data_IF_437291660565
#
_entry.id   IF_437291660565
#
_cell.length_a   1.000
_cell.length_b   1.000
_cell.length_c   1.000
_cell.angle_alpha   90.00
_cell.angle_beta   90.00
_cell.angle_gamma   90.00
#
_symmetry.space_group_name_H-M   'P 1'
#
loop_
_entity.id
_entity.type
_entity.pdbx_description
1 polymer ?
#
# COMPACT_ATOMS: atom_id res chain seq x y z
N UNK A 1 -17.61 -51.55 29.19
CA UNK A 1 -18.51 -50.94 29.10
C UNK A 1 -18.28 -49.90 27.99
N UNK A 2 -19.19 -49.66 26.98
CA UNK A 2 -18.27 -48.86 25.69
C UNK A 2 -18.56 -47.47 25.49
N UNK A 3 -18.12 -47.00 25.48
CA UNK A 3 -18.28 -45.10 24.82
C UNK A 3 -19.34 -45.22 23.58
N UNK A 4 -19.26 -46.13 22.75
CA UNK A 4 -20.56 -46.35 21.55
C UNK A 4 -21.98 -45.88 21.45
N UNK A 5 -22.22 -46.73 22.96
CA UNK A 5 -23.91 -46.45 23.04
C UNK A 5 -24.18 -45.26 23.68
N UNK A 6 -23.26 -44.33 24.38
CA UNK A 6 -23.20 -42.94 24.76
C UNK A 6 -23.42 -41.99 23.35
N UNK A 7 -22.94 -42.09 22.75
CA UNK A 7 -22.44 -41.54 21.36
C UNK A 7 -23.93 -41.41 20.83
N UNK A 8 -24.36 -43.08 20.56
CA UNK A 8 -25.52 -43.28 19.27
C UNK A 8 -26.80 -42.28 20.07
N UNK A 9 -27.03 -42.60 21.67
CA UNK A 9 -27.65 -42.10 22.42
C UNK A 9 -27.87 -40.39 22.43
N UNK A 10 -26.91 -39.87 22.28
CA UNK A 10 -26.68 -38.38 22.15
C UNK A 10 -27.16 -37.83 20.15
N UNK A 11 -26.98 -38.84 19.52
CA UNK A 11 -27.26 -38.61 18.19
C UNK A 11 -28.40 -38.81 17.58
N UNK A 12 -28.71 -39.44 18.54
CA UNK A 12 -30.75 -40.02 18.78
C UNK A 12 -31.21 -38.92 19.44
N UNK A 13 -31.06 -38.03 20.02
CA UNK A 13 -31.74 -36.89 20.90
C UNK A 13 -31.68 -36.36 20.03
N UNK A 14 -30.34 -35.53 19.31
CA UNK A 14 -29.53 -34.54 18.59
C UNK A 14 -31.55 -34.67 17.03
N UNK A 15 -31.11 -36.15 16.41
CA UNK A 15 -32.59 -36.54 15.74
C UNK A 15 -33.53 -36.02 16.27
N UNK A 16 -34.07 -35.99 17.23
CA UNK A 16 -35.33 -36.07 17.87
C UNK A 16 -35.71 -34.87 17.96
N UNK A 17 -34.79 -34.02 18.27
CA UNK A 17 -35.09 -32.47 18.68
C UNK A 17 -35.00 -31.51 17.39
N UNK A 18 -35.06 -31.93 15.96
CA UNK A 18 -35.07 -31.79 14.78
C UNK A 18 -36.36 -32.13 14.21
N UNK A 19 -37.10 -33.42 13.94
CA UNK A 19 -38.05 -33.53 14.05
C UNK A 19 -39.24 -32.95 14.78
N UNK A 20 -38.97 -32.73 15.63
CA UNK A 20 -40.58 -32.32 16.79
C UNK A 20 -40.65 -31.05 16.74
N UNK A 21 -39.50 -29.72 15.93
CA UNK A 21 -39.23 -28.52 15.52
C UNK A 21 -40.12 -28.27 14.15
N UNK A 22 -40.55 -27.34 13.93
CA UNK A 22 -41.21 -26.75 12.42
C UNK A 22 -40.05 -26.29 12.02
N UNK A 23 -39.68 -26.61 10.44
CA UNK A 23 -38.99 -25.57 10.15
C UNK A 23 -38.32 -24.56 9.69
N UNK A 24 -39.52 -23.58 10.30
CA UNK A 24 -39.34 -22.17 10.43
C UNK A 24 -38.36 -21.91 11.73
N UNK A 25 -38.09 -22.65 12.66
CA UNK A 25 -37.05 -22.33 13.72
C UNK A 25 -35.74 -22.74 13.73
N UNK A 26 -35.75 -23.49 12.17
CA UNK A 26 -34.46 -24.22 11.76
C UNK A 26 -33.79 -22.68 10.60
N UNK A 27 -34.64 -22.15 10.10
CA UNK A 27 -34.65 -20.94 9.19
C UNK A 27 -33.38 -20.02 9.73
N UNK A 28 -34.34 -19.48 10.81
CA UNK A 28 -33.28 -18.11 11.85
C UNK A 28 -31.91 -18.52 12.00
N UNK A 29 -31.15 -20.14 12.76
CA UNK A 29 -29.78 -20.41 12.80
C UNK A 29 -29.62 -20.54 11.56
N UNK A 30 -29.96 -21.18 10.56
CA UNK A 30 -29.15 -21.26 9.15
C UNK A 30 -29.01 -19.71 8.46
N UNK A 31 -29.93 -19.10 8.65
CA UNK A 31 -29.94 -17.49 7.69
C UNK A 31 -28.56 -16.83 8.33
N UNK A 32 -28.83 -16.84 9.99
CA UNK A 32 -27.29 -16.65 10.87
C UNK A 32 -26.04 -16.94 10.18
N UNK A 33 -26.18 -18.45 10.47
CA UNK A 33 -24.51 -18.99 9.89
C UNK A 33 -24.24 -18.38 8.37
N UNK A 34 -25.31 -18.16 7.42
CA UNK A 34 -25.07 -17.96 5.65
C UNK A 34 -24.85 -16.57 5.97
N UNK A 35 -24.68 -15.74 7.07
CA UNK A 35 -24.43 -14.50 6.90
C UNK A 35 -23.23 -14.46 7.59
N UNK A 36 -22.83 -14.63 8.30
CA UNK A 36 -21.60 -15.01 9.10
C UNK A 36 -20.49 -15.54 7.99
N UNK A 37 -20.86 -16.70 7.59
CA UNK A 37 -19.92 -16.69 6.31
C UNK A 37 -19.79 -16.16 5.13
N UNK A 38 -20.94 -15.40 4.46
CA UNK A 38 -20.47 -14.42 3.71
C UNK A 38 -20.11 -13.26 4.10
N UNK A 39 -20.04 -12.88 5.40
CA UNK A 39 -19.16 -11.87 6.04
C UNK A 39 -17.69 -11.87 6.33
N UNK A 40 -17.28 -13.24 6.39
CA UNK A 40 -15.83 -14.00 6.19
C UNK A 40 -15.52 -14.58 5.03
N UNK A 41 -16.29 -14.61 4.37
CA UNK A 41 -15.50 -14.71 2.74
C UNK A 41 -14.77 -13.53 2.22
N UNK A 42 -13.39 -14.18 1.35
CA UNK A 42 -12.76 -13.40 0.70
C UNK A 42 -13.83 -12.04 -0.19
N UNK A 43 -13.31 -10.91 -0.05
CA UNK A 43 -13.86 -9.57 -0.83
C UNK A 43 -13.35 -9.51 -2.39
N UNK A 44 -14.27 -9.36 -2.74
CA UNK A 44 -13.87 -8.63 -4.35
C UNK A 44 -13.65 -7.59 -4.82
N UNK A 45 -13.32 -6.84 -3.25
CA UNK A 45 -13.06 -5.34 -3.01
C UNK A 45 -11.53 -5.11 -2.23
N UNK A 46 -10.68 -3.83 -3.05
CA UNK A 46 -9.34 -3.53 -2.62
C UNK A 46 -10.03 -2.43 -1.34
N UNK A 47 -9.43 -2.36 -0.35
CA UNK A 47 -9.51 -1.12 0.69
C UNK A 47 -8.12 -0.15 0.92
N UNK A 48 -8.44 0.94 0.43
CA UNK A 48 -7.33 1.84 0.50
C UNK A 48 -7.09 2.76 1.62
N UNK A 49 -6.14 2.68 2.87
CA UNK A 49 -6.82 3.84 3.87
C UNK A 49 -5.23 4.52 3.62
N UNK A 50 -4.91 5.24 4.65
CA UNK A 50 -3.92 6.06 4.86
C UNK A 50 -2.73 5.26 5.33
N UNK A 51 -1.74 5.33 4.10
CA UNK A 51 -0.59 4.66 5.04
C UNK A 51 0.36 5.34 5.85
N UNK A 52 1.77 4.90 6.12
CA UNK A 52 2.50 5.57 6.74
C UNK A 52 3.21 7.08 5.84
N UNK A 53 3.85 7.62 6.44
CA UNK A 53 4.43 8.69 5.48
C UNK A 53 5.92 8.55 5.92
N UNK A 54 6.78 8.45 4.94
CA UNK A 54 8.48 8.85 5.00
C UNK A 54 8.87 9.68 4.24
N UNK A 55 9.93 10.14 4.96
CA UNK A 55 10.55 11.51 5.25
C UNK A 55 11.95 10.74 4.14
N UNK A 56 11.42 11.73 2.54
CA UNK A 56 13.01 11.26 1.93
C UNK A 56 14.03 12.10 1.68
N UNK A 57 14.02 13.00 3.01
CA UNK A 57 15.40 13.96 3.59
C UNK A 57 15.80 13.05 4.39
N UNK A 58 15.22 12.01 5.08
CA UNK A 58 15.07 11.24 6.36
C UNK A 58 16.19 10.19 6.12
N UNK A 59 16.54 9.43 7.65
CA UNK A 59 16.51 7.79 7.45
C UNK A 59 15.46 6.97 7.55
N UNK A 60 15.56 5.53 7.27
CA UNK A 60 15.24 4.63 7.73
C UNK A 60 15.85 3.30 7.57
N UNK A 61 15.73 2.81 8.86
CA UNK A 61 16.94 2.06 9.41
C UNK A 61 18.14 2.47 9.50
N UNK A 62 18.54 3.39 9.56
CA UNK A 62 19.80 3.73 9.88
C UNK A 62 20.45 4.18 8.57
N UNK A 63 19.80 3.83 7.23
CA UNK A 63 20.09 4.72 5.85
C UNK A 63 19.98 6.03 5.74
N UNK A 64 20.32 6.50 4.60
CA UNK A 64 19.83 7.61 3.72
C UNK A 64 18.76 7.00 3.06
N UNK A 65 17.17 7.80 2.99
CA UNK A 65 16.11 7.41 2.03
C UNK A 65 16.45 7.41 0.74
N UNK A 66 17.35 8.64 0.28
CA UNK A 66 18.53 9.49 -0.76
C UNK A 66 19.63 9.80 -0.15
N UNK A 67 20.79 8.57 -1.03
CA UNK A 67 22.10 8.54 -0.42
C UNK A 67 22.76 9.07 -2.16
N UNK A 68 23.18 10.32 -1.83
CA UNK A 68 24.14 10.96 -2.69
C UNK A 68 26.07 10.83 -2.58
N UNK A 69 26.36 10.38 -3.45
CA UNK A 69 27.69 10.19 -3.70
C UNK A 69 28.36 11.08 -4.89
N UNK A 70 29.34 11.73 -4.72
CA UNK A 70 30.37 11.90 -5.89
C UNK A 70 29.84 13.30 -5.80
N UNK A 71 29.07 14.31 -5.83
CA UNK A 71 29.06 15.85 -5.50
C UNK A 71 28.67 16.12 -4.06
N UNK A 72 29.19 17.53 -3.98
CA UNK A 72 28.77 18.56 -2.28
C UNK A 72 27.09 17.85 -2.09
N UNK A 73 26.75 17.52 -0.78
CA UNK A 73 25.62 17.72 -0.07
C UNK A 73 25.24 18.73 0.69
N UNK A 74 24.00 19.03 1.16
CA UNK A 74 23.33 19.60 2.11
C UNK A 74 22.58 19.12 2.80
N UNK A 75 22.07 19.57 3.98
CA UNK A 75 20.94 19.04 4.72
C UNK A 75 20.14 20.45 5.03
N UNK A 76 18.71 20.07 4.58
CA UNK A 76 17.66 21.24 4.85
C UNK A 76 17.17 20.69 6.34
N UNK A 77 16.74 21.56 6.99
CA UNK A 77 16.11 21.91 8.31
C UNK A 77 14.74 21.37 8.35
N UNK A 78 13.92 21.16 7.36
CA UNK A 78 12.42 20.77 7.25
C UNK A 78 12.47 19.14 6.93
N UNK A 79 11.63 18.94 6.43
CA UNK A 79 11.06 17.37 5.99
C UNK A 79 10.28 17.41 4.96
N UNK A 80 10.66 16.59 3.50
CA UNK A 80 9.89 16.03 2.29
C UNK A 80 9.19 15.05 2.73
N UNK A 81 7.82 15.07 3.06
CA UNK A 81 7.15 13.60 3.38
C UNK A 81 6.50 12.91 1.95
N UNK A 82 6.89 11.79 1.94
CA UNK A 82 6.29 10.90 0.81
C UNK A 82 5.26 10.59 1.36
N UNK A 83 4.05 10.64 0.74
CA UNK A 83 2.67 9.89 1.75
C UNK A 83 2.23 8.92 0.83
N UNK A 84 2.12 7.67 1.47
CA UNK A 84 1.33 6.63 0.92
C UNK A 84 0.04 6.39 1.31
N UNK A 85 -0.40 4.71 0.32
CA UNK A 85 -1.52 4.26 1.03
C UNK A 85 -1.23 2.81 1.46
N UNK A 86 -1.66 2.48 2.59
CA UNK A 86 -2.04 0.78 2.86
C UNK A 86 -3.45 0.27 1.88
N UNK A 87 -2.85 -0.68 1.07
CA UNK A 87 -4.27 -1.26 0.05
C UNK A 87 -3.93 -2.80 0.65
N UNK A 88 -5.19 -3.19 0.89
CA UNK A 88 -6.11 -4.21 1.48
C UNK A 88 -7.06 -4.62 0.88
N UNK A 89 -6.76 -6.42 0.34
CA UNK A 89 -7.74 -6.86 -0.87
C UNK A 89 -6.64 -6.84 -1.73
N UNK A 90 -5.43 -6.67 -2.48
CA UNK A 90 -4.52 -6.79 -3.41
C UNK A 90 -4.43 -8.57 -2.88
N UNK A 91 -3.40 -8.43 -4.03
CA UNK A 91 -2.93 -10.26 -4.18
C UNK A 91 -2.26 -10.42 -3.20
N UNK A 92 -1.92 -11.82 -2.31
CA UNK A 92 -1.43 -11.91 -0.85
C UNK A 92 -1.71 -11.31 0.25
N UNK A 93 -2.39 -9.95 0.39
CA UNK A 93 -3.07 -9.55 1.20
C UNK A 93 -4.59 -9.05 1.11
N UNK A 94 -5.21 -10.94 1.68
CA UNK A 94 -6.94 -10.30 1.24
C UNK A 94 -7.87 -9.78 2.44
N UNK A 95 -8.39 -9.34 2.25
CA UNK A 95 -9.76 -8.54 3.37
C UNK A 95 -11.17 -9.52 2.87
N UNK A 96 -11.51 -9.44 3.97
CA UNK A 96 -12.94 -10.36 4.72
C UNK A 96 -14.15 -9.50 3.75
N UNK A 97 -15.78 -10.10 3.34
CA UNK A 97 -16.93 -8.89 3.06
C UNK A 97 -16.83 -7.75 4.45
N UNK A 98 -16.77 -8.77 5.65
CA UNK A 98 -16.86 -7.37 6.86
C UNK A 98 -16.01 -6.27 6.76
N UNK A 99 -14.84 -6.73 6.46
CA UNK A 99 -13.56 -5.43 6.84
C UNK A 99 -13.98 -4.63 5.49
N UNK A 100 -14.61 -4.87 4.56
CA UNK A 100 -14.62 -4.04 3.10
C UNK A 100 -15.94 -3.09 3.50
N UNK A 101 -16.78 -4.00 4.08
CA UNK A 101 -18.31 -3.28 4.40
C UNK A 101 -17.80 -2.08 5.66
N UNK A 102 -17.32 -2.46 6.77
CA UNK A 102 -16.44 -1.73 7.62
C UNK A 102 -15.80 -0.35 7.03
N UNK A 103 -15.14 -0.53 5.95
CA UNK A 103 -14.21 0.49 5.29
C UNK A 103 -15.22 1.37 4.44
N UNK A 104 -15.96 0.66 4.56
CA UNK A 104 -16.98 1.35 3.36
C UNK A 104 -18.19 2.52 4.36
N UNK A 105 -17.86 2.13 5.59
CA UNK A 105 -18.85 2.93 6.81
C UNK A 105 -17.80 3.85 6.82
N UNK A 106 -16.08 3.76 6.62
CA UNK A 106 -15.13 4.87 7.15
C UNK A 106 -15.13 6.20 6.46
N UNK A 107 -15.14 7.02 6.67
CA UNK A 107 -14.47 8.68 6.07
C UNK A 107 -13.14 8.18 5.48
N UNK A 108 -12.38 7.49 6.22
CA UNK A 108 -10.74 7.23 5.60
C UNK A 108 -10.43 6.33 5.18
N UNK A 109 -11.33 5.98 4.38
CA UNK A 109 -11.17 4.75 3.23
C UNK A 109 -11.67 5.57 2.04
N UNK A 110 -11.49 4.08 1.68
CA UNK A 110 -11.79 4.06 -0.18
C UNK A 110 -11.88 2.20 -0.29
N UNK A 111 -13.07 2.25 -0.94
CA UNK A 111 -13.25 0.87 -1.20
C UNK A 111 -13.60 0.78 -2.27
N UNK A 112 -13.05 0.00 -3.47
CA UNK A 112 -12.57 0.02 -5.10
C UNK A 112 -12.43 -1.47 -5.63
N UNK A 113 -13.56 -1.85 -6.45
CA UNK A 113 -13.43 -3.03 -7.15
C UNK A 113 -11.74 -3.56 -7.78
N UNK A 114 -11.58 -5.14 -7.00
CA UNK A 114 -10.18 -4.98 -7.80
C UNK A 114 -10.23 -5.58 -8.91
N UNK A 115 -10.95 -5.52 -10.06
CA UNK A 115 -10.49 -5.46 -11.29
C UNK A 115 -10.26 -4.25 -11.95
N UNK A 116 -10.60 -2.82 -11.26
CA UNK A 116 -10.33 -1.65 -11.39
C UNK A 116 -8.50 -1.53 -10.89
N UNK A 117 -7.93 -2.68 -9.77
CA UNK A 117 -6.62 -1.96 -9.44
C UNK A 117 -5.67 -2.59 -9.73
N UNK A 118 -6.44 -4.05 -10.46
CA UNK A 118 -5.00 -5.16 -10.93
C UNK A 118 -6.04 -5.70 -11.88
N UNK A 119 -5.25 -6.64 -12.69
CA UNK A 119 -5.78 -7.72 -13.78
C UNK A 119 -6.28 -8.92 -12.96
N UNK A 120 -7.70 -9.71 -13.13
CA UNK A 120 -8.20 -10.66 -12.47
C UNK A 120 -7.17 -11.80 -12.88
N UNK A 121 -6.55 -12.64 -11.59
CA UNK A 121 -6.02 -14.19 -11.55
C UNK A 121 -4.93 -13.20 -11.65
N UNK A 122 -4.40 -12.25 -11.22
CA UNK A 122 -2.89 -12.10 -10.85
C UNK A 122 -2.34 -12.54 -9.77
N UNK A 123 -0.95 -13.14 -9.48
CA UNK A 123 -0.73 -13.86 -8.35
C UNK A 123 -0.22 -12.34 -7.83
N UNK A 124 -0.18 -13.09 -5.89
CA UNK A 124 0.72 -12.37 -5.21
C UNK A 124 2.39 -12.27 -5.61
N UNK A 125 2.64 -12.73 -6.15
CA UNK A 125 4.44 -12.90 -6.73
C UNK A 125 4.47 -12.05 -7.79
N UNK A 126 3.98 -11.99 -8.61
CA UNK A 126 3.37 -11.04 -10.37
C UNK A 126 3.12 -10.01 -9.77
N UNK A 127 2.30 -9.50 -8.67
CA UNK A 127 1.72 -8.30 -8.01
C UNK A 127 3.31 -7.48 -7.22
N UNK A 128 3.75 -8.18 -6.31
CA UNK A 128 4.92 -7.65 -6.07
C UNK A 128 5.98 -7.27 -6.65
N UNK A 129 6.48 -8.00 -7.74
CA UNK A 129 7.79 -7.99 -8.91
C UNK A 129 7.13 -6.81 -9.80
N UNK A 130 5.74 -6.63 -9.89
CA UNK A 130 5.64 -5.16 -11.28
C UNK A 130 5.50 -4.31 -9.89
N UNK A 131 4.88 -4.33 -8.85
CA UNK A 131 4.91 -2.91 -7.91
C UNK A 131 6.26 -2.57 -7.73
N UNK A 132 7.60 -3.64 -7.15
CA UNK A 132 8.81 -3.64 -7.05
C UNK A 132 9.46 -2.63 -8.74
N UNK A 133 9.03 -3.20 -9.19
CA UNK A 133 9.24 -2.85 -10.36
C UNK A 133 9.25 -1.34 -10.97
N UNK A 134 7.91 -0.97 -10.52
CA UNK A 134 7.08 0.50 -10.92
C UNK A 134 8.15 1.00 -9.98
N UNK A 135 8.16 1.08 -8.70
CA UNK A 135 9.40 1.51 -7.70
C UNK A 135 10.36 1.97 -8.42
N UNK A 136 11.17 0.90 -8.66
CA UNK A 136 12.53 1.10 -9.53
C UNK A 136 12.25 2.11 -10.54
N UNK A 137 11.69 2.02 -11.18
CA UNK A 137 11.36 3.25 -12.41
C UNK A 137 10.77 4.12 -12.06
N UNK A 138 10.05 4.54 -11.22
CA UNK A 138 9.94 5.50 -10.59
C UNK A 138 11.32 6.20 -10.08
N UNK A 139 12.09 5.39 -9.02
CA UNK A 139 13.47 6.40 -8.48
C UNK A 139 14.41 6.52 -9.67
N UNK A 140 14.81 5.57 -10.83
CA UNK A 140 15.25 6.24 -11.92
C UNK A 140 15.15 7.64 -12.82
N UNK A 141 13.23 7.44 -12.63
CA UNK A 141 13.15 8.64 -13.63
C UNK A 141 13.28 9.40 -12.71
N UNK A 142 12.63 9.65 -11.32
CA UNK A 142 13.21 10.93 -10.26
C UNK A 142 14.61 11.02 -10.59
N UNK A 143 15.35 10.58 -10.15
CA UNK A 143 17.07 10.45 -10.44
C UNK A 143 17.60 11.16 -11.56
N UNK A 144 16.70 10.27 -12.95
CA UNK A 144 17.10 10.98 -14.13
C UNK A 144 16.78 12.83 -14.36
N UNK A 145 15.29 13.31 -13.89
CA UNK A 145 14.79 14.50 -13.66
C UNK A 145 15.18 15.15 -13.19
N UNK A 146 15.80 14.56 -12.05
CA UNK A 146 16.75 15.61 -10.77
C UNK A 146 17.98 15.84 -11.25
N UNK A 147 18.58 15.12 -12.01
CA UNK A 147 20.25 15.06 -12.76
C UNK A 147 20.01 16.29 -13.80
N UNK A 148 18.79 16.38 -14.52
CA UNK A 148 18.52 17.30 -15.79
C UNK A 148 18.27 18.09 -15.23
N UNK A 149 17.54 18.34 -14.24
CA UNK A 149 17.23 19.76 -13.30
C UNK A 149 18.35 20.64 -13.18
N UNK A 150 19.40 19.76 -11.87
CA UNK A 150 20.72 20.55 -11.55
C UNK A 150 21.89 20.60 -12.85
N UNK A 151 21.80 19.70 -13.69
CA UNK A 151 22.66 20.39 -14.94
C UNK A 151 21.99 21.48 -15.90
N UNK A 152 20.61 21.54 -15.72
CA UNK A 152 19.95 23.26 -16.67
C UNK A 152 20.42 24.43 -15.76
N UNK A 153 20.49 24.29 -14.68
CA UNK A 153 20.92 25.60 -13.07
C UNK A 153 22.30 25.47 -12.73
N UNK A 154 23.18 24.78 -13.61
CA UNK A 154 24.65 24.91 -13.52
C UNK A 154 25.43 24.42 -12.70
N UNK A 155 24.62 22.92 -11.65
CA UNK A 155 24.94 22.82 -11.20
C UNK A 155 25.80 21.38 -11.79
N UNK A 156 27.48 20.67 -11.03
CA UNK A 156 28.11 19.47 -11.86
C UNK A 156 27.23 18.50 -11.50
N UNK A 157 27.53 16.97 -12.40
CA UNK A 157 26.48 15.94 -11.91
C UNK A 157 27.10 15.11 -12.82
N UNK A 158 28.45 15.31 -13.27
CA UNK A 158 28.84 14.29 -13.76
C UNK A 158 29.54 13.23 -12.93
N UNK A 159 29.98 13.13 -11.59
CA UNK A 159 30.07 12.20 -11.21
C UNK A 159 29.25 11.65 -10.09
N UNK A 160 28.34 12.61 -9.92
CA UNK A 160 27.10 12.20 -9.16
C UNK A 160 26.31 10.60 -9.04
N UNK A 161 26.29 9.90 -8.31
CA UNK A 161 25.78 8.42 -7.81
C UNK A 161 24.66 8.55 -6.90
N UNK A 162 23.32 8.16 -7.11
CA UNK A 162 22.20 8.17 -6.56
C UNK A 162 21.83 6.82 -6.26
N UNK A 163 21.40 6.37 -4.80
CA UNK A 163 20.70 5.16 -4.07
C UNK A 163 19.72 5.75 -3.37
N UNK A 164 18.46 4.89 -3.41
CA UNK A 164 17.19 5.25 -2.60
C UNK A 164 16.50 3.69 -1.99
N UNK A 165 16.39 4.07 -0.99
CA UNK A 165 16.17 2.96 -0.24
C UNK A 165 15.00 3.35 0.33
N UNK A 166 13.96 2.65 0.55
CA UNK A 166 12.91 2.38 0.59
C UNK A 166 12.07 1.15 1.27
N UNK A 167 11.76 0.59 2.38
CA UNK A 167 11.53 -0.93 2.61
C UNK A 167 9.65 -0.40 2.44
N UNK A 168 9.39 -1.97 2.18
CA UNK A 168 7.70 -2.04 2.11
C UNK A 168 7.01 -1.09 1.58
N UNK A 169 7.52 0.09 0.81
CA UNK A 169 6.60 0.56 0.03
C UNK A 169 7.14 -0.07 -1.95
N UNK A 170 5.92 -0.19 -2.60
CA UNK A 170 5.34 -0.26 -3.73
C UNK A 170 4.58 0.69 -4.34
N UNK A 171 4.90 0.91 -5.99
CA UNK A 171 3.93 1.65 -6.84
C UNK A 171 5.00 2.91 -6.89
N UNK A 172 4.64 3.42 -8.12
CA UNK A 172 5.41 4.84 -8.74
C UNK A 172 5.08 6.06 -8.50
N UNK A 173 4.22 6.14 -6.88
CA UNK A 173 3.81 7.24 -6.71
C UNK A 173 4.73 8.34 -6.01
N UNK A 174 6.15 7.98 -5.60
CA UNK A 174 6.90 8.13 -4.65
C UNK A 174 8.38 9.66 -5.89
N UNK A 175 8.03 8.85 -7.48
CA UNK A 175 9.09 9.83 -7.99
C UNK A 175 9.07 11.23 -7.67
N UNK A 176 7.82 11.75 -7.70
CA UNK A 176 7.93 13.27 -7.33
C UNK A 176 8.91 13.72 -5.80
N UNK A 177 8.37 13.12 -4.72
CA UNK A 177 9.18 13.09 -3.59
C UNK A 177 10.72 13.62 -3.79
N UNK A 178 11.06 11.96 -4.43
CA UNK A 178 12.63 11.29 -4.77
C UNK A 178 12.96 12.45 -5.64
N UNK A 179 12.64 13.34 -6.65
CA UNK A 179 13.24 13.81 -7.35
C UNK A 179 13.45 15.75 -6.17
N UNK A 180 12.83 16.04 -5.84
CA UNK A 180 12.30 17.44 -4.84
C UNK A 180 13.49 16.72 -3.62
N UNK A 181 13.72 16.01 -2.84
CA UNK A 181 14.70 15.29 -2.10
C UNK A 181 15.84 15.51 -2.51
N UNK A 182 16.37 14.98 -3.91
CA UNK A 182 17.60 15.02 -4.60
C UNK A 182 17.89 16.22 -5.15
N UNK A 183 17.25 16.91 -5.46
CA UNK A 183 17.48 18.72 -6.14
C UNK A 183 17.93 19.19 -4.60
N UNK A 184 17.05 19.42 -3.30
CA UNK A 184 17.01 20.23 -2.51
C UNK A 184 18.31 19.27 -1.60
N UNK A 185 18.76 18.53 -1.72
CA UNK A 185 20.25 17.81 -1.29
C UNK A 185 21.66 18.15 -1.85
N UNK A 186 21.38 18.02 -3.00
CA UNK A 186 22.72 19.27 -4.18
C UNK A 186 22.76 20.32 -3.75
N UNK A 187 21.57 21.00 -4.34
CA UNK A 187 21.41 22.81 -4.21
C UNK A 187 21.89 23.36 -2.78
N UNK A 188 20.89 22.75 -1.61
CA UNK A 188 20.75 23.41 -0.15
C UNK A 188 20.14 24.41 -0.54
N UNK A 189 19.00 24.47 -1.25
CA UNK A 189 18.29 25.56 -1.50
C UNK A 189 16.95 25.60 -0.19
N UNK A 190 17.44 24.76 0.43
CA UNK A 190 15.95 24.25 1.42
C UNK A 190 14.80 24.38 0.72
N UNK A 191 14.22 23.56 0.14
CA UNK A 191 12.83 23.68 -0.59
C UNK A 191 12.06 23.74 0.66
N UNK A 192 12.02 22.74 1.86
CA UNK A 192 11.44 22.79 3.03
C UNK A 192 10.87 23.88 3.31
N UNK A 193 11.80 24.93 3.26
CA UNK A 193 11.88 26.65 4.33
C UNK A 193 11.80 26.20 5.94
N UNK A 194 12.44 24.61 5.97
CA UNK A 194 12.37 24.40 7.39
C UNK A 194 10.80 24.05 7.79
N UNK A 195 10.01 23.89 6.85
CA UNK A 195 8.52 23.31 7.26
C UNK A 195 9.00 21.77 6.98
N UNK A 196 7.14 21.34 7.61
CA UNK A 196 6.87 19.70 6.97
C UNK A 196 6.04 19.99 5.88
N UNK A 197 6.61 19.47 4.54
CA UNK A 197 6.13 19.57 3.34
C UNK A 197 5.74 18.28 2.83
N UNK A 198 4.50 17.62 2.49
CA UNK A 198 3.92 16.11 2.70
C UNK A 198 3.19 16.50 0.92
N UNK A 199 3.93 15.61 0.07
CA UNK A 199 3.41 15.17 -1.33
C UNK A 199 3.24 13.38 -1.97
N UNK A 200 2.85 13.76 -2.79
CA UNK A 200 3.16 12.43 -3.62
C UNK A 200 3.29 13.15 -5.19
N UNK A 201 3.06 11.82 -6.06
CA UNK A 201 2.98 12.15 -7.69
C UNK A 201 4.14 11.38 -8.31
N UNK A 202 4.01 10.67 -9.60
CA UNK A 202 4.79 9.70 -10.18
C UNK A 202 5.35 10.39 -11.47
N UNK A 203 6.57 10.57 -11.63
CA UNK A 203 7.62 11.01 -12.57
C UNK A 203 8.04 10.61 -13.35
N UNK A 204 8.47 11.21 -14.59
CA UNK A 204 8.99 10.18 -15.87
C UNK A 204 10.46 11.25 -15.94
N UNK A 205 11.45 10.48 -16.72
CA UNK A 205 12.48 10.94 -16.69
C UNK A 205 12.58 12.65 -17.47
N UNK A 206 11.38 13.14 -17.97
CA UNK A 206 11.47 14.34 -18.22
C UNK A 206 11.11 15.45 -17.25
N UNK A 207 10.99 14.93 -16.04
CA UNK A 207 10.50 16.14 -14.98
C UNK A 207 8.95 16.09 -14.93
N UNK A 208 8.41 15.82 -15.97
CA UNK A 208 6.96 15.85 -15.74
C UNK A 208 6.10 14.86 -15.16
N UNK A 209 5.28 15.68 -13.73
CA UNK A 209 4.72 14.94 -12.96
C UNK A 209 3.38 14.27 -13.77
N UNK A 210 2.75 13.23 -13.28
CA UNK A 210 1.77 12.38 -13.42
C UNK A 210 0.49 11.79 -12.69
N UNK A 211 -0.58 11.34 -12.69
CA UNK A 211 -1.21 11.05 -12.07
C UNK A 211 -0.82 9.82 -10.85
N UNK A 212 -1.42 10.02 -9.87
CA UNK A 212 -1.14 8.61 -8.94
C UNK A 212 -2.55 7.59 -8.87
N UNK A 213 -2.49 6.85 -8.19
CA UNK A 213 -3.93 5.53 -8.18
C UNK A 213 -4.52 5.97 -6.39
N UNK A 214 -5.55 6.93 -6.11
CA UNK A 214 -6.06 7.02 -5.10
C UNK A 214 -4.97 7.54 -4.14
N UNK A 215 -5.40 8.73 -3.44
CA UNK A 215 -5.38 8.99 -2.15
C UNK A 215 -6.40 9.07 -1.58
#
# INVERSE_FOLDING_TARGET
QGLLPRIRRRWRQVGRWFDVRPWRYLAGPIVAVLCVLVLIAPSAYVVQEPGPTQDVLGKVEGKQVIDVSGVKTHKDSGKLLLVTVNASGVPGYPVTNAQALLAWASPKATVIPQEAVFPVGQSAKDYAKESNKEMSSSQNAAATAAKRFLKAHGYDVSGMKVSMHVDDIGGPSAGRMYALGLIDNVTGEQLSGGKTIAGTGTMNAKGKVGAIGGI
#
